data_IF_857526227705
#
_entry.id   IF_857526227705
#
_cell.length_a   1.000
_cell.length_b   1.000
_cell.length_c   1.000
_cell.angle_alpha   90.00
_cell.angle_beta   90.00
_cell.angle_gamma   90.00
#
_symmetry.space_group_name_H-M   'P 1'
#
loop_
_entity.id
_entity.type
_entity.pdbx_description
1 polymer ?
#
# COMPACT_ATOMS: atom_id res chain seq x y z
N UNK A 1 -0.46 15.95 -19.41
CA UNK A 1 -1.19 14.70 -19.53
C UNK A 1 -0.62 13.46 -18.62
N UNK A 2 -0.85 13.27 -17.75
CA UNK A 2 -0.58 12.46 -16.66
C UNK A 2 -1.43 11.69 -15.36
N UNK A 3 -2.50 12.27 -15.48
CA UNK A 3 -2.82 11.99 -14.21
C UNK A 3 -4.38 11.38 -13.70
N UNK A 4 -5.10 10.80 -14.83
CA UNK A 4 -6.03 10.29 -14.81
C UNK A 4 -6.05 8.93 -14.54
N UNK A 5 -5.04 7.70 -14.67
CA UNK A 5 -5.46 6.51 -14.83
C UNK A 5 -4.56 5.50 -14.13
N UNK A 6 -3.76 5.73 -13.15
CA UNK A 6 -2.98 4.49 -12.07
C UNK A 6 -3.85 4.20 -11.77
N UNK A 7 -5.08 3.99 -11.42
CA UNK A 7 -6.06 2.43 -10.56
C UNK A 7 -5.55 1.19 -11.58
N UNK A 8 -5.10 -0.08 -10.72
CA UNK A 8 -4.70 -1.21 -11.02
C UNK A 8 -6.28 -2.23 -10.54
N UNK A 9 -6.00 -2.87 -11.73
CA UNK A 9 -7.14 -4.01 -11.23
C UNK A 9 -6.36 -4.90 -11.24
N UNK A 10 -6.24 -5.96 -9.35
CA UNK A 10 -5.44 -7.04 -8.89
C UNK A 10 -6.16 -7.94 -8.82
N UNK A 11 -6.64 -9.17 -9.25
CA UNK A 11 -6.90 -10.56 -9.11
C UNK A 11 -6.43 -11.65 -8.30
N UNK A 12 -6.75 -12.31 -7.62
CA UNK A 12 -6.27 -12.95 -6.21
C UNK A 12 -7.18 -14.79 -6.18
N UNK A 13 -6.55 -15.65 -5.40
CA UNK A 13 -7.03 -16.39 -4.52
C UNK A 13 -8.16 -16.55 -3.95
N UNK A 14 -7.89 -14.99 -3.52
CA UNK A 14 -8.65 -14.37 -2.30
C UNK A 14 -8.50 -12.73 -2.27
N UNK A 15 -9.52 -11.94 -1.48
CA UNK A 15 -8.98 -10.57 -1.33
C UNK A 15 -8.38 -9.93 -0.60
N UNK A 16 -7.47 -10.87 0.40
CA UNK A 16 -5.93 -10.69 0.74
C UNK A 16 -4.61 -10.44 -0.39
N UNK A 17 -4.89 -12.01 -1.07
CA UNK A 17 -3.94 -12.21 -2.19
C UNK A 17 -4.38 -11.41 -3.22
N UNK A 18 -5.54 -10.69 -3.75
CA UNK A 18 -5.43 -9.56 -4.52
C UNK A 18 -4.85 -8.14 -4.25
N UNK A 19 -5.36 -7.84 -3.08
CA UNK A 19 -4.57 -6.68 -2.67
C UNK A 19 -3.54 -7.04 -2.25
N UNK A 20 -2.45 -7.59 -2.04
CA UNK A 20 -1.14 -7.69 -1.70
C UNK A 20 -0.36 -7.56 -2.73
N UNK A 21 -1.16 -7.98 -4.20
CA UNK A 21 -0.66 -8.22 -4.88
C UNK A 21 -0.66 -6.60 -6.16
N UNK A 22 -1.49 -5.96 -5.46
CA UNK A 22 -2.08 -4.48 -5.83
C UNK A 22 -0.83 -3.72 -5.44
N UNK A 23 -0.80 -3.84 -3.99
CA UNK A 23 0.26 -3.26 -3.51
C UNK A 23 1.42 -3.23 -3.96
N UNK A 24 2.27 -4.55 -4.00
CA UNK A 24 3.57 -4.80 -4.56
C UNK A 24 3.75 -4.10 -5.73
N UNK A 25 2.81 -4.32 -6.69
CA UNK A 25 2.55 -3.53 -8.28
C UNK A 25 2.76 -1.83 -8.49
N UNK A 26 2.49 -1.28 -7.35
CA UNK A 26 2.14 -0.18 -6.70
C UNK A 26 3.51 0.53 -6.18
N UNK A 27 4.17 -0.56 -5.54
CA UNK A 27 4.91 0.00 -4.65
C UNK A 27 4.61 0.89 -3.52
N UNK A 28 3.47 1.01 -2.99
CA UNK A 28 2.77 2.33 -2.15
C UNK A 28 2.63 0.81 -0.99
N UNK A 29 2.20 1.56 0.58
CA UNK A 29 0.94 1.11 1.14
C UNK A 29 0.33 1.45 1.27
N UNK A 30 -0.69 0.30 1.75
CA UNK A 30 -1.96 0.23 1.83
C UNK A 30 -3.26 0.85 2.35
N UNK A 31 -2.16 2.37 3.09
CA UNK A 31 -3.15 3.73 3.71
C UNK A 31 -2.28 4.34 2.65
N UNK A 32 -1.97 4.34 1.29
CA UNK A 32 -1.66 5.47 0.38
C UNK A 32 -2.73 4.93 -0.95
N UNK A 33 -3.05 3.76 -0.96
CA UNK A 33 -3.93 3.53 -1.69
C UNK A 33 -5.91 3.13 -1.47
N UNK A 34 -6.69 3.48 -2.39
CA UNK A 34 -7.84 3.18 -2.01
C UNK A 34 -8.42 1.78 -2.61
N UNK A 35 -8.58 0.64 -1.90
CA UNK A 35 -8.95 -0.55 -1.97
C UNK A 35 -10.39 -0.45 -2.40
N UNK A 36 -10.98 -0.80 -3.14
CA UNK A 36 -12.41 -0.91 -3.42
C UNK A 36 -12.34 -2.56 -4.20
N UNK A 37 -13.23 -3.13 -3.30
CA UNK A 37 -13.12 -4.78 -3.47
C UNK A 37 -14.23 -4.87 -4.52
N UNK A 38 -14.29 -5.49 -5.60
CA UNK A 38 -15.45 -5.82 -6.76
C UNK A 38 -15.97 -7.17 -6.89
N UNK A 39 -15.09 -8.17 -6.42
CA UNK A 39 -15.37 -9.01 -6.44
C UNK A 39 -14.59 -9.85 -4.89
N UNK A 40 -15.29 -10.69 -3.64
CA UNK A 40 -14.64 -11.27 -2.60
C UNK A 40 -14.14 -12.48 -3.04
N UNK A 41 -14.57 -12.68 -3.95
CA UNK A 41 -13.67 -14.12 -4.75
C UNK A 41 -14.44 -15.10 -3.89
N UNK A 42 -15.33 -16.50 -4.30
CA UNK A 42 -15.92 -17.29 -3.36
C UNK A 42 -15.46 -18.68 -3.28
N UNK A 43 -14.85 -18.54 -2.27
CA UNK A 43 -14.26 -20.18 -1.85
C UNK A 43 -15.28 -21.61 -1.85
N UNK A 44 -14.87 -21.90 -2.66
CA UNK A 44 -15.77 -23.38 -2.57
C UNK A 44 -15.84 -24.02 -1.36
N UNK A 45 -16.67 -24.90 -0.63
CA UNK A 45 -15.75 -25.79 0.42
C UNK A 45 -15.31 -26.86 -0.54
N UNK A 46 -14.03 -27.04 0.06
CA UNK A 46 -12.89 -28.11 -0.56
C UNK A 46 -12.16 -27.85 -1.70
N UNK A 47 -12.16 -25.91 -1.95
CA UNK A 47 -11.18 -25.42 -3.15
C UNK A 47 -11.03 -26.25 -4.21
N UNK A 48 -12.23 -26.92 -4.66
CA UNK A 48 -13.01 -27.57 -5.97
C UNK A 48 -14.01 -26.03 -6.64
N UNK A 49 -13.09 -25.09 -7.67
CA UNK A 49 -14.06 -24.32 -8.06
C UNK A 49 -14.42 -22.95 -7.57
N UNK A 50 -13.42 -22.80 -6.96
CA UNK A 50 -13.00 -21.22 -6.38
C UNK A 50 -13.58 -20.24 -7.41
N UNK A 51 -13.92 -18.89 -7.23
CA UNK A 51 -13.77 -17.27 -8.18
C UNK A 51 -13.23 -16.64 -7.68
N UNK A 52 -11.96 -16.23 -8.74
CA UNK A 52 -11.09 -15.36 -8.08
C UNK A 52 -11.41 -14.29 -7.57
N UNK A 53 -11.02 -13.68 -6.37
CA UNK A 53 -11.38 -12.63 -5.89
C UNK A 53 -10.91 -11.25 -6.76
N UNK A 54 -11.52 -10.30 -6.97
CA UNK A 54 -11.37 -8.98 -7.57
C UNK A 54 -11.38 -7.57 -6.86
N UNK A 55 -9.84 -7.22 -6.88
CA UNK A 55 -9.91 -5.55 -6.06
C UNK A 55 -9.45 -4.39 -6.88
N UNK A 56 -9.92 -3.46 -6.53
CA UNK A 56 -9.40 -2.04 -7.40
C UNK A 56 -8.71 -0.95 -6.87
N UNK A 57 -7.11 -1.37 -6.96
CA UNK A 57 -6.61 -0.64 -6.22
C UNK A 57 -6.13 1.13 -6.87
N UNK A 58 -6.92 2.41 -6.02
CA UNK A 58 -6.60 3.57 -6.34
C UNK A 58 -5.69 4.18 -5.56
N UNK A 59 -4.00 4.72 -6.43
CA UNK A 59 -3.23 5.32 -5.54
C UNK A 59 -4.04 6.49 -5.32
N UNK A 60 -3.97 7.20 -4.15
CA UNK A 60 -4.18 8.00 -3.59
C UNK A 60 -2.91 8.97 -3.52
N UNK A 61 -2.93 10.10 -4.61
CA UNK A 61 -1.70 10.52 -4.73
C UNK A 61 -1.40 11.59 -3.33
N UNK A 62 -0.93 11.19 -2.15
CA UNK A 62 -0.48 11.62 -1.60
C UNK A 62 0.79 12.18 -1.66
N UNK A 63 1.46 13.39 -2.36
CA UNK A 63 2.17 14.20 -2.53
C UNK A 63 2.76 14.32 -0.95
N UNK A 64 3.28 13.49 -0.72
CA UNK A 64 4.39 13.79 0.38
C UNK A 64 5.42 13.40 0.15
N UNK A 65 6.44 14.64 -0.15
CA UNK A 65 7.56 14.26 -0.30
C UNK A 65 8.60 13.79 0.32
N UNK A 66 9.59 12.81 0.25
CA UNK A 66 10.22 12.03 1.14
C UNK A 66 10.63 12.73 2.53
N UNK A 67 10.70 12.41 3.85
CA UNK A 67 11.76 12.23 4.73
C UNK A 67 11.90 11.20 4.90
N UNK A 68 13.23 10.81 4.13
CA UNK A 68 14.23 10.58 4.66
C UNK A 68 14.91 11.39 5.01
N UNK A 69 16.04 11.31 6.55
CA UNK A 69 15.48 10.01 7.21
C UNK A 69 15.44 10.32 8.61
N UNK A 70 14.79 10.33 9.58
CA UNK A 70 14.85 10.24 11.10
C UNK A 70 16.12 9.38 11.88
N UNK A 71 17.28 9.93 11.24
CA UNK A 71 18.20 10.25 12.62
C UNK A 71 18.06 11.43 13.66
N UNK A 72 17.70 11.31 14.27
CA UNK A 72 17.47 11.82 15.89
C UNK A 72 18.89 12.35 16.32
N UNK A 73 19.77 13.60 15.12
CA UNK A 73 21.04 14.05 15.45
C UNK A 73 20.37 14.81 17.14
N UNK A 74 20.27 14.72 17.81
CA UNK A 74 20.06 14.92 19.46
C UNK A 74 20.60 16.37 19.37
N UNK A 75 19.75 17.56 19.55
CA UNK A 75 20.91 18.71 19.57
C UNK A 75 21.47 19.58 20.98
N UNK A 76 22.79 19.27 20.42
CA UNK A 76 23.61 20.08 21.34
C UNK A 76 23.31 20.47 22.56
N UNK A 77 23.65 18.90 23.57
CA UNK A 77 23.88 19.28 25.27
C UNK A 77 24.99 19.46 25.85
N UNK A 78 24.67 20.69 26.24
CA UNK A 78 26.57 21.56 27.18
C UNK A 78 27.36 21.51 26.34
N UNK A 79 28.03 23.15 25.91
CA UNK A 79 28.77 23.63 25.81
C UNK A 79 29.29 24.21 27.49
N UNK A 80 29.25 23.95 28.35
CA UNK A 80 29.85 24.55 29.46
C UNK A 80 30.42 23.54 31.00
N UNK A 81 31.48 23.33 30.74
CA UNK A 81 32.39 22.51 31.58
C UNK A 81 33.70 23.43 31.87
N UNK A 82 33.63 24.74 31.73
CA UNK A 82 35.33 25.32 32.63
C UNK A 82 35.02 25.09 34.17
N UNK A 83 35.71 25.10 35.26
CA UNK A 83 36.86 24.96 35.23
C UNK A 83 38.01 23.91 35.67
#
# INVERSE_FOLDING_TARGET
>A
MAEMERAIEATGADVEAAVASGLARLGVDRDAVEIEVLDEGSRGVFGLGGRAARVRLIPKLKTVPRPAPAVPSEPVAAPAAEP
#
